data_IF_248990292122
#
_entry.id   IF_248990292122
#
_cell.length_a   1.000
_cell.length_b   1.000
_cell.length_c   1.000
_cell.angle_alpha   90.00
_cell.angle_beta   90.00
_cell.angle_gamma   90.00
#
_symmetry.space_group_name_H-M   'P 1'
#
loop_
_entity.id
_entity.type
_entity.pdbx_description
1 polymer ?
#
# COMPACT_ATOMS: atom_id res chain seq x y z
N UNK A 1 3.61 6.32 -6.37
CA UNK A 1 3.56 7.71 -6.42
C UNK A 1 4.26 8.40 -7.37
N UNK A 2 3.27 8.87 -8.03
CA UNK A 2 4.42 10.05 -9.20
C UNK A 2 4.67 10.71 -8.51
N UNK A 3 6.22 11.43 -8.16
CA UNK A 3 6.69 12.27 -7.82
C UNK A 3 5.91 13.36 -8.09
N UNK A 4 5.59 14.19 -9.03
CA UNK A 4 5.01 15.16 -9.54
C UNK A 4 3.92 15.53 -8.46
N UNK A 5 3.11 14.14 -8.41
CA UNK A 5 1.93 14.45 -7.43
C UNK A 5 2.47 15.23 -6.22
N UNK A 6 3.13 14.36 -5.59
CA UNK A 6 3.77 14.88 -4.46
C UNK A 6 4.42 16.45 -4.66
N UNK A 7 5.08 16.89 -5.45
CA UNK A 7 5.42 18.09 -5.51
C UNK A 7 4.42 19.24 -5.70
N UNK A 8 3.17 18.79 -6.41
CA UNK A 8 2.11 19.53 -6.43
C UNK A 8 1.38 19.92 -5.21
N UNK A 9 1.52 18.77 -4.34
CA UNK A 9 0.44 18.77 -2.99
C UNK A 9 1.57 19.44 -2.21
N UNK A 10 2.95 19.69 -2.20
CA UNK A 10 3.94 19.91 -0.96
C UNK A 10 3.33 21.65 -0.49
N UNK A 11 3.18 22.41 -1.23
CA UNK A 11 2.84 23.61 -1.18
C UNK A 11 0.94 23.67 -0.70
N UNK A 12 0.31 23.07 -1.16
CA UNK A 12 -0.95 22.58 0.18
C UNK A 12 -0.44 21.77 1.33
N UNK A 13 0.35 21.23 1.51
CA UNK A 13 0.65 20.57 3.23
C UNK A 13 1.50 21.54 3.67
N UNK A 14 2.42 22.35 3.44
CA UNK A 14 3.43 23.41 3.92
C UNK A 14 2.31 24.45 4.39
N UNK A 15 0.98 25.13 3.41
CA UNK A 15 -0.04 25.98 3.85
C UNK A 15 -0.80 25.69 5.11
N UNK A 16 -1.34 24.27 5.13
CA UNK A 16 -2.35 23.76 5.85
C UNK A 16 -2.25 22.81 7.22
N UNK A 17 -0.84 22.49 7.14
CA UNK A 17 -0.11 21.68 8.23
C UNK A 17 1.21 22.38 8.48
N UNK A 18 1.08 22.45 10.07
CA UNK A 18 1.88 22.75 10.95
C UNK A 18 3.32 21.75 10.45
N UNK A 19 4.45 22.51 10.94
CA UNK A 19 5.92 22.31 10.36
C UNK A 19 5.97 21.09 11.17
N UNK A 20 5.78 20.92 12.58
CA UNK A 20 5.84 19.86 13.30
C UNK A 20 4.90 18.76 13.31
N UNK A 21 4.18 18.53 12.70
CA UNK A 21 2.82 17.46 12.73
C UNK A 21 3.69 17.13 10.76
N UNK A 22 3.80 18.30 9.98
CA UNK A 22 4.23 18.22 8.48
C UNK A 22 5.79 16.85 9.30
N UNK A 23 6.56 16.90 9.87
CA UNK A 23 7.58 16.00 10.34
C UNK A 23 7.02 14.67 10.76
N UNK A 24 5.81 14.92 11.28
CA UNK A 24 5.35 13.54 11.81
C UNK A 24 4.72 12.72 10.92
N UNK A 25 4.30 13.60 9.86
CA UNK A 25 3.44 13.01 8.30
C UNK A 25 4.88 12.11 7.58
N UNK A 26 6.03 13.04 7.46
CA UNK A 26 7.25 12.76 6.52
C UNK A 26 7.87 11.33 7.57
N UNK A 27 7.80 11.25 8.41
CA UNK A 27 8.28 10.41 9.55
C UNK A 27 7.46 8.86 9.12
N UNK A 28 6.20 9.07 8.83
CA UNK A 28 5.22 7.52 8.67
C UNK A 28 5.17 7.38 7.50
N UNK A 29 5.44 8.58 6.83
CA UNK A 29 5.58 7.86 5.09
C UNK A 29 7.00 7.25 4.78
N UNK A 30 8.09 7.94 5.35
CA UNK A 30 9.35 6.90 5.62
C UNK A 30 8.69 5.50 5.87
N UNK A 31 8.16 5.51 7.05
CA UNK A 31 8.26 4.23 7.67
C UNK A 31 7.26 2.73 6.75
N UNK A 32 6.32 3.40 6.12
CA UNK A 32 5.59 2.60 4.98
C UNK A 32 6.43 2.62 3.88
N UNK A 33 7.10 3.15 3.43
CA UNK A 33 7.76 2.72 2.23
C UNK A 33 9.10 1.48 2.69
N UNK A 34 9.36 2.03 4.20
CA UNK A 34 10.25 0.83 4.69
C UNK A 34 9.71 -0.52 4.81
N UNK A 35 8.31 -0.64 5.34
CA UNK A 35 7.61 -1.31 5.59
C UNK A 35 7.01 -2.53 4.22
N UNK A 36 6.80 -1.40 3.29
CA UNK A 36 6.48 -2.25 2.02
C UNK A 36 7.36 -2.81 1.43
N UNK A 37 8.94 -2.60 1.55
CA UNK A 37 9.75 -2.99 0.84
C UNK A 37 10.12 -4.58 1.84
N UNK A 38 10.09 -4.51 3.40
CA UNK A 38 10.35 -5.99 3.88
C UNK A 38 8.89 -6.78 3.57
N UNK A 39 7.92 -6.48 3.71
CA UNK A 39 6.97 -7.01 3.19
C UNK A 39 6.78 -7.73 1.67
N UNK A 40 7.51 -6.84 0.67
CA UNK A 40 7.48 -7.03 -0.80
C UNK A 40 8.34 -8.75 -0.78
N UNK A 41 9.74 -8.12 0.25
CA UNK A 41 10.34 -9.87 0.28
C UNK A 41 10.98 -10.20 -0.85
N UNK A 42 11.15 -9.10 -1.88
CA UNK A 42 11.74 -9.46 -2.88
C UNK A 42 10.99 -10.17 -4.47
N UNK A 43 9.30 -10.79 -3.51
CA UNK A 43 8.69 -11.28 -4.57
C UNK A 43 8.31 -11.24 -5.70
N UNK A 44 8.55 -9.74 -5.83
CA UNK A 44 8.11 -9.24 -7.35
C UNK A 44 9.11 -10.10 -8.35
N UNK A 45 10.37 -9.59 -8.29
CA UNK A 45 11.53 -10.48 -8.90
C UNK A 45 11.29 -11.45 -8.92
N UNK A 46 11.25 -12.24 -8.16
CA UNK A 46 11.14 -13.76 -7.83
C UNK A 46 9.96 -14.18 -8.60
N UNK A 47 8.90 -13.85 -9.00
CA UNK A 47 7.66 -13.65 -9.87
C UNK A 47 7.72 -13.67 -11.25
N UNK A 48 8.46 -12.59 -11.48
CA UNK A 48 8.98 -12.63 -13.03
C UNK A 48 9.91 -13.89 -13.22
N UNK A 49 10.75 -13.87 -12.91
CA UNK A 49 12.03 -15.33 -12.87
C UNK A 49 11.38 -16.63 -13.00
N UNK A 50 10.53 -17.14 -12.17
CA UNK A 50 9.98 -18.19 -11.98
C UNK A 50 8.55 -18.12 -13.02
N UNK A 51 7.78 -17.09 -13.22
CA UNK A 51 6.45 -17.08 -14.13
C UNK A 51 7.24 -16.90 -15.69
N UNK A 52 8.13 -16.80 -16.44
CA UNK A 52 8.99 -17.32 -17.45
C UNK A 52 9.47 -18.95 -17.29
N UNK A 53 9.03 -19.72 -16.41
CA UNK A 53 9.81 -21.24 -16.56
C UNK A 53 8.39 -21.36 -17.54
N UNK A 54 8.63 -22.44 -18.10
CA UNK A 54 7.24 -23.78 -18.73
C UNK A 54 6.38 -24.14 -18.37
N UNK A 55 5.06 -23.43 -18.25
CA UNK A 55 4.14 -23.99 -17.45
C UNK A 55 4.19 -23.66 -15.99
N UNK A 56 4.50 -22.43 -15.68
CA UNK A 56 4.65 -22.14 -14.18
C UNK A 56 4.13 -20.72 -13.66
N UNK A 57 3.91 -20.39 -15.04
CA UNK A 57 2.97 -18.80 -14.30
C UNK A 57 1.44 -19.22 -13.62
N UNK A 58 0.90 -19.24 -14.10
CA UNK A 58 -0.58 -19.75 -13.58
C UNK A 58 -0.14 -20.00 -11.56
N UNK A 59 0.59 -21.07 -11.69
CA UNK A 59 1.21 -21.68 -10.45
C UNK A 59 1.93 -20.60 -9.51
N UNK A 60 2.89 -20.22 -9.83
CA UNK A 60 3.80 -19.28 -9.50
C UNK A 60 2.72 -17.62 -9.16
N UNK A 61 2.00 -17.19 -10.28
CA UNK A 61 0.94 -16.23 -9.65
C UNK A 61 0.14 -16.77 -8.09
N UNK A 62 -0.35 -17.95 -8.39
CA UNK A 62 -1.31 -18.51 -6.93
C UNK A 62 -0.82 -17.96 -5.85
N UNK A 63 0.50 -18.86 -5.82
CA UNK A 63 1.62 -18.92 -5.17
C UNK A 63 2.05 -18.05 -4.41
N UNK A 64 2.46 -17.07 -5.47
CA UNK A 64 3.34 -15.91 -4.51
C UNK A 64 2.13 -14.82 -4.10
N UNK A 65 0.98 -14.68 -4.73
CA UNK A 65 -0.33 -13.78 -4.33
C UNK A 65 -0.41 -14.58 -3.15
N UNK A 66 -0.85 -15.75 -2.61
CA UNK A 66 -1.08 -16.05 -1.38
C UNK A 66 -0.30 -15.75 -0.08
N UNK A 67 1.04 -16.16 -0.68
CA UNK A 67 2.12 -15.82 0.11
C UNK A 67 1.89 -14.14 1.02
N UNK A 68 1.95 -13.68 -0.40
CA UNK A 68 1.75 -11.98 -0.11
C UNK A 68 0.60 -11.49 0.86
N UNK A 69 -0.31 -12.05 0.68
CA UNK A 69 -1.53 -11.72 1.29
C UNK A 69 -1.51 -12.09 2.94
N UNK A 70 -1.00 -13.80 2.89
CA UNK A 70 -1.00 -13.75 4.22
C UNK A 70 0.01 -13.15 4.80
N UNK A 71 1.34 -13.08 4.54
CA UNK A 71 2.49 -11.83 5.25
C UNK A 71 1.63 -10.60 5.38
N UNK A 72 1.13 -10.15 4.92
CA UNK A 72 0.45 -8.49 4.65
C UNK A 72 -0.64 -8.84 5.65
N UNK A 73 -1.50 -9.74 5.76
CA UNK A 73 -2.55 -9.83 7.44
C UNK A 73 -2.18 -10.36 8.17
N UNK A 74 -0.92 -11.29 8.18
CA UNK A 74 -0.07 -11.05 9.85
C UNK A 74 -0.06 -10.08 10.08
N UNK A 75 0.86 -9.05 9.32
CA UNK A 75 1.25 -7.43 9.51
C UNK A 75 0.31 -7.01 9.74
N UNK A 76 -0.96 -6.75 9.82
CA UNK A 76 -2.12 -5.87 9.57
C UNK A 76 -2.71 -6.21 11.26
N UNK A 77 -2.72 -7.73 11.43
CA UNK A 77 -3.47 -8.33 12.24
C UNK A 77 -2.54 -7.69 13.47
N UNK A 78 -1.07 -7.97 13.49
CA UNK A 78 -0.56 -7.88 14.47
C UNK A 78 -0.35 -6.41 14.37
N UNK A 79 -0.27 -5.39 13.89
CA UNK A 79 -0.63 -3.82 13.82
C UNK A 79 -1.69 -3.44 14.57
N UNK A 80 -2.87 -4.03 14.16
CA UNK A 80 -4.23 -3.81 14.88
C UNK A 80 -4.45 -4.25 16.43
N UNK A 81 -3.37 -5.15 17.31
CA UNK A 81 -3.79 -5.42 18.23
C UNK A 81 -2.39 -5.00 19.14
N UNK A 82 -1.19 -4.82 18.30
CA UNK A 82 -0.48 -3.76 19.24
C UNK A 82 -0.30 -2.03 18.74
N UNK A 83 -1.42 -1.64 18.47
CA UNK A 83 -1.62 -0.31 17.81
C UNK A 83 -1.65 0.49 18.95
N UNK A 84 -1.82 0.24 20.41
CA UNK A 84 -1.47 1.35 21.03
C UNK A 84 -0.36 1.31 21.67
N UNK A 85 0.52 0.62 21.78
CA UNK A 85 1.86 -0.02 22.09
C UNK A 85 3.07 0.61 21.02
N UNK A 86 2.11 0.24 19.74
CA UNK A 86 3.26 0.75 18.44
C UNK A 86 2.87 2.44 18.66
N UNK A 87 2.04 2.48 18.51
CA UNK A 87 0.96 4.37 18.75
C UNK A 87 2.11 5.06 19.91
N UNK A 88 2.23 4.24 20.88
CA UNK A 88 3.27 5.23 21.96
C UNK A 88 5.01 5.26 21.75
N UNK A 89 5.26 4.06 21.09
CA UNK A 89 6.42 3.84 20.95
C UNK A 89 6.56 5.11 19.61
N UNK A 90 6.23 5.16 18.95
CA UNK A 90 6.47 6.49 17.42
C UNK A 90 6.29 7.65 18.11
N UNK A 91 5.58 8.04 19.44
CA UNK A 91 5.08 9.66 19.66
C UNK A 91 3.80 9.36 18.95
N UNK A 92 2.63 8.71 18.65
CA UNK A 92 1.64 9.17 18.30
C UNK A 92 0.17 8.64 18.94
N UNK A 93 1.17 8.70 20.75
CA UNK A 93 -0.28 8.39 21.73
C UNK A 93 -1.65 8.85 21.58
N UNK A 94 -1.81 10.45 21.14
CA UNK A 94 -2.91 11.11 20.93
C UNK A 94 -4.00 10.14 19.95
N UNK A 95 -3.12 10.22 18.65
CA UNK A 95 -3.42 9.84 17.54
C UNK A 95 -3.12 8.29 16.83
N UNK A 96 -3.51 7.04 17.70
CA UNK A 96 -3.06 5.80 17.66
C UNK A 96 -4.03 5.46 15.77
N UNK A 97 -5.14 6.10 15.65
CA UNK A 97 -6.05 6.25 14.12
C UNK A 97 -4.86 6.00 13.10
N UNK A 98 -3.77 6.83 13.52
CA UNK A 98 -2.57 6.96 11.88
C UNK A 98 -1.54 5.58 12.01
N UNK A 99 -1.68 5.08 13.12
CA UNK A 99 -1.20 3.42 13.31
C UNK A 99 -1.87 2.40 12.53
N UNK A 100 -3.15 2.59 12.43
CA UNK A 100 -4.15 1.24 12.00
C UNK A 100 -4.43 1.88 10.62
N UNK A 101 -4.44 3.00 10.43
CA UNK A 101 -4.75 3.33 8.16
C UNK A 101 -3.03 2.99 7.89
N UNK A 102 -2.05 3.47 8.40
CA UNK A 102 -0.46 3.00 8.04
C UNK A 102 -0.79 1.38 7.92
N UNK A 103 -1.38 0.13 8.41
CA UNK A 103 -1.43 -0.43 8.75
C UNK A 103 -2.01 -1.26 7.41
N UNK A 104 -3.58 -0.36 7.18
CA UNK A 104 -4.32 -1.02 6.19
C UNK A 104 -3.71 0.07 5.20
N UNK A 105 -2.88 0.95 4.78
CA UNK A 105 -2.21 0.77 3.46
C UNK A 105 -1.19 0.09 3.12
N UNK A 106 -0.34 -0.40 4.01
CA UNK A 106 0.55 -1.42 3.79
C UNK A 106 0.06 -2.60 3.57
N UNK A 107 -1.06 -3.04 4.23
CA UNK A 107 -1.31 -4.13 3.37
C UNK A 107 -2.51 -4.37 1.97
N UNK A 108 -2.89 -2.93 1.81
CA UNK A 108 -3.84 -3.20 0.04
C UNK A 108 -2.28 -2.99 -0.66
N UNK A 109 -1.45 -2.25 -0.25
CA UNK A 109 -0.28 -2.12 -1.38
C UNK A 109 0.33 -3.07 -1.65
N UNK A 110 0.26 -3.91 -0.67
CA UNK A 110 1.68 -5.30 -0.56
C UNK A 110 0.53 -6.35 -1.69
N UNK A 111 -0.92 -6.44 -1.24
CA UNK A 111 -1.78 -7.37 -1.75
C UNK A 111 -2.07 -7.36 -3.28
N UNK A 112 -1.33 -5.78 -4.00
CA UNK A 112 -1.69 -5.43 -5.47
C UNK A 112 -0.22 -5.34 -5.99
N UNK A 113 0.96 -5.94 -5.12
CA UNK A 113 2.15 -5.77 -5.73
C UNK A 113 2.08 -7.21 -6.76
N UNK A 114 1.77 -8.21 -6.68
CA UNK A 114 1.33 -9.54 -7.92
C UNK A 114 0.60 -9.19 -8.44
N UNK A 115 -0.69 -8.32 -8.41
CA UNK A 115 -1.31 -8.24 -10.01
C UNK A 115 -0.60 -6.96 -10.36
N UNK A 116 -0.14 -6.34 -10.02
CA UNK A 116 0.73 -5.36 -10.63
C UNK A 116 1.73 -6.18 -11.72
N UNK A 117 2.51 -6.70 -10.96
CA UNK A 117 3.79 -7.68 -11.14
C UNK A 117 3.17 -8.57 -12.59
N UNK A 118 2.07 -9.35 -12.60
CA UNK A 118 1.18 -10.01 -13.46
C UNK A 118 0.87 -9.12 -14.72
N UNK A 119 0.38 -7.84 -14.45
CA UNK A 119 -0.16 -6.53 -15.40
C UNK A 119 1.40 -6.44 -16.47
N UNK A 120 2.55 -6.26 -16.10
CA UNK A 120 3.74 -6.33 -16.76
C UNK A 120 4.44 -7.55 -17.06
N UNK A 121 4.04 -8.62 -16.74
CA UNK A 121 4.63 -9.89 -17.29
C UNK A 121 3.94 -10.45 -18.31
N UNK A 122 2.49 -9.79 -18.31
CA UNK A 122 1.50 -10.18 -19.73
C UNK A 122 1.76 -9.08 -20.72
N UNK A 123 2.86 -7.77 -20.25
CA UNK A 123 2.99 -7.12 -21.37
C UNK A 123 1.69 -5.54 -21.24
N UNK A 124 1.22 -6.02 -20.55
CA UNK A 124 -0.45 -4.85 -20.53
C UNK A 124 0.06 -3.17 -19.46
N UNK A 125 1.15 -2.68 -20.24
CA UNK A 125 1.64 -1.35 -19.39
C UNK A 125 0.43 -0.49 -19.68
N UNK A 126 -0.17 -0.66 -20.36
CA UNK A 126 -1.07 0.88 -20.56
C UNK A 126 -2.65 0.62 -18.97
N UNK A 127 -2.67 -0.71 -19.16
CA UNK A 127 -3.66 -0.92 -17.82
C UNK A 127 -2.54 -0.54 -16.19
N UNK A 128 -1.58 -1.39 -16.81
CA UNK A 128 -0.89 -0.98 -15.46
C UNK A 128 -0.73 0.59 -14.98
N UNK A 129 -0.49 1.20 -15.87
CA UNK A 129 -0.35 2.35 -16.24
C UNK A 129 -1.11 3.48 -15.69
N UNK A 130 -2.36 3.22 -16.26
CA UNK A 130 -3.89 3.59 -16.15
C UNK A 130 -4.34 3.49 -14.38
N UNK A 131 -4.09 2.40 -13.91
CA UNK A 131 -4.47 2.18 -12.60
C UNK A 131 -3.75 2.67 -11.68
N UNK A 132 -2.18 3.27 -12.06
CA UNK A 132 -1.58 3.96 -10.91
C UNK A 132 -2.07 5.06 -11.15
N UNK A 133 -2.47 6.09 -12.93
CA UNK A 133 -2.87 7.28 -12.84
C UNK A 133 -3.98 7.40 -12.10
N UNK A 134 -4.73 6.18 -12.27
CA UNK A 134 -6.49 6.73 -11.29
C UNK A 134 -6.20 6.48 -9.49
N UNK A 135 -5.33 5.75 -9.55
CA UNK A 135 -5.00 5.66 -7.49
C UNK A 135 -4.79 7.07 -7.69
N UNK A 136 -3.00 7.68 -8.67
CA UNK A 136 -2.90 8.79 -7.80
C UNK A 136 -4.05 10.33 -8.29
N UNK A 137 -4.59 10.09 -8.92
CA UNK A 137 -5.36 11.31 -8.95
C UNK A 137 -6.50 11.54 -8.21
N UNK A 138 -7.01 10.08 -8.12
CA UNK A 138 -8.46 10.21 -6.65
C UNK A 138 -7.80 10.27 -5.62
N UNK A 139 -6.55 9.80 -4.82
CA UNK A 139 -5.48 10.30 -3.93
C UNK A 139 -5.78 11.65 -3.77
N UNK A 140 -5.52 12.60 -4.96
CA UNK A 140 -5.39 13.83 -4.84
C UNK A 140 -6.59 14.78 -4.73
N UNK A 141 -7.60 14.32 -5.76
CA UNK A 141 -8.72 14.83 -5.33
C UNK A 141 -9.60 14.56 -4.23
N UNK A 142 -9.55 13.39 -3.70
CA UNK A 142 -9.75 13.16 -2.09
C UNK A 142 -9.03 14.06 -1.15
N UNK A 143 -7.75 14.15 -1.40
CA UNK A 143 -7.03 15.27 -0.18
C UNK A 143 -7.21 16.90 -0.55
N UNK A 144 -7.30 17.40 -1.94
CA UNK A 144 -8.07 18.52 -1.97
C UNK A 144 -9.11 18.91 -1.64
N UNK A 145 -10.31 18.10 -2.19
CA UNK A 145 -11.69 17.90 -1.59
C UNK A 145 -11.96 18.03 0.12
N UNK A 146 -10.92 17.36 0.85
CA UNK A 146 -10.90 17.57 2.06
C UNK A 146 -10.13 18.81 2.81
N UNK A 147 -8.95 19.49 2.31
CA UNK A 147 -8.63 20.50 2.75
C UNK A 147 -9.51 21.83 2.45
N UNK A 148 -10.30 22.05 1.23
CA UNK A 148 -10.65 22.73 0.24
C UNK A 148 -12.47 22.62 0.89
N UNK A 149 -13.19 22.16 1.00
CA UNK A 149 -14.36 21.39 0.48
C UNK A 149 -15.20 20.99 1.81
N UNK A 150 -14.56 19.88 2.58
CA UNK A 150 -15.21 19.45 3.46
C UNK A 150 -15.15 19.83 5.17
N UNK A 151 -16.12 20.43 5.44
CA UNK A 151 -16.50 21.03 6.47
C UNK A 151 -16.02 20.31 7.47
N UNK A 152 -14.70 20.88 8.71
CA UNK A 152 -13.96 20.16 9.67
C UNK A 152 -14.83 19.24 11.08
N UNK A 153 -16.07 19.55 10.66
CA UNK A 153 -16.90 18.89 11.81
C UNK A 153 -17.57 17.64 11.18
N UNK A 154 -17.43 17.29 9.65
CA UNK A 154 -17.34 16.11 9.17
C UNK A 154 -16.45 15.00 9.15
N UNK A 155 -15.19 15.58 9.02
CA UNK A 155 -13.85 14.90 8.84
C UNK A 155 -13.62 14.51 10.45
N UNK A 156 -13.53 15.07 11.44
CA UNK A 156 -13.52 14.67 12.81
C UNK A 156 -15.19 13.39 13.20
N UNK A 157 -16.11 13.48 12.67
CA UNK A 157 -16.86 12.37 12.73
C UNK A 157 -16.37 10.90 11.82
N UNK A 158 -15.10 11.27 10.92
CA UNK A 158 -14.47 10.00 10.74
C UNK A 158 -13.16 9.76 11.54
N UNK A 159 -12.99 10.14 12.25
CA UNK A 159 -12.04 10.05 13.19
C UNK A 159 -10.53 10.87 12.76
N UNK A 160 -11.05 11.73 11.75
CA UNK A 160 -9.91 12.99 11.39
C UNK A 160 -9.73 14.51 12.43
N UNK A 161 -8.77 13.97 13.71
CA UNK A 161 -9.41 15.33 14.35
C UNK A 161 -8.10 16.44 14.00
N UNK A 162 -7.24 15.91 13.36
CA UNK A 162 -5.93 16.95 12.95
C UNK A 162 -6.06 17.38 11.14
N UNK A 163 -5.73 18.01 10.69
CA UNK A 163 -5.29 18.30 9.39
C UNK A 163 -4.42 17.42 8.76
N UNK A 164 -3.13 16.66 9.38
CA UNK A 164 -2.25 16.02 9.06
C UNK A 164 -3.29 14.45 8.91
N UNK A 165 -3.84 14.51 9.48
CA UNK A 165 -4.72 13.01 8.92
C UNK A 165 -5.04 13.26 7.50
N UNK A 166 -5.35 14.24 6.92
CA UNK A 166 -6.30 14.35 5.36
C UNK A 166 -5.11 13.81 4.35
N UNK A 167 -4.18 13.27 4.68
CA UNK A 167 -3.13 13.21 3.50
C UNK A 167 -2.98 11.60 3.68
N UNK A 168 -3.35 10.79 5.27
CA UNK A 168 -3.34 9.49 5.09
C UNK A 168 -4.56 9.07 4.48
N UNK A 169 -5.68 9.90 5.22
CA UNK A 169 -7.12 9.33 4.40
C UNK A 169 -6.83 9.08 3.68
N UNK A 170 -6.41 9.84 2.22
CA UNK A 170 -6.77 9.97 1.02
C UNK A 170 -5.67 8.93 0.54
N UNK A 171 -4.60 8.56 1.05
CA UNK A 171 -3.49 7.70 0.40
C UNK A 171 -4.35 6.13 0.87
N UNK A 172 -4.96 6.02 1.93
CA UNK A 172 -5.80 4.92 2.44
C UNK A 172 -6.94 4.49 1.24
N UNK A 173 -7.74 5.91 0.82
CA UNK A 173 -8.64 5.68 -0.43
C UNK A 173 -8.07 5.51 -1.63
N UNK A 174 -6.84 6.13 -1.72
CA UNK A 174 -5.84 5.76 -3.26
C UNK A 174 -5.76 3.95 -3.51
N UNK A 175 -4.92 3.81 -1.72
CA UNK A 175 -4.51 2.23 -2.07
C UNK A 175 -6.10 1.13 -2.16
N UNK A 176 -7.25 1.66 -1.68
CA UNK A 176 -8.46 0.80 -1.79
C UNK A 176 -9.18 0.73 -3.47
N UNK A 177 -9.00 2.21 -3.62
CA UNK A 177 -9.51 2.23 -5.27
C UNK A 177 -8.26 1.09 -6.13
N UNK A 178 -6.91 1.24 -5.87
CA UNK A 178 -6.55 0.51 -6.66
C UNK A 178 -6.84 -1.24 -6.06
N UNK A 179 -7.21 -1.58 -5.15
CA UNK A 179 -7.78 -2.82 -4.99
C UNK A 179 -8.57 -3.38 -5.43
N UNK A 180 -9.76 -2.25 -5.53
CA UNK A 180 -10.86 -2.57 -6.39
C UNK A 180 -11.00 -2.49 -7.73
N UNK A 181 -9.60 -1.90 -8.12
CA UNK A 181 -9.46 -1.73 -9.36
C UNK A 181 -8.70 -3.00 -10.30
N UNK A 182 -7.95 -3.65 -9.39
CA UNK A 182 -7.20 -4.75 -9.47
C UNK A 182 -8.10 -6.31 -8.86
N UNK A 183 -9.24 -5.92 -8.36
CA UNK A 183 -10.09 -6.89 -8.54
C UNK A 183 -10.42 -8.02 -9.22
N UNK A 184 -10.44 -7.42 -10.55
CA UNK A 184 -10.81 -8.40 -11.86
C UNK A 184 -9.56 -9.43 -11.88
N UNK A 185 -8.06 -9.02 -11.39
CA UNK A 185 -7.07 -10.13 -11.59
C UNK A 185 -7.32 -10.64 -10.34
N UNK A 186 -7.21 -10.40 -8.52
CA UNK A 186 -7.13 -10.99 -7.87
C UNK A 186 -8.92 -11.52 -7.20
N UNK A 187 -10.06 -11.65 -8.02
CA UNK A 187 -10.59 -12.69 -8.34
C UNK A 187 -10.35 -14.27 -9.15
N UNK A 188 -9.55 -13.96 -10.07
CA UNK A 188 -8.61 -15.16 -11.13
C UNK A 188 -7.55 -15.92 -10.40
N UNK A 189 -7.11 -15.59 -9.00
CA UNK A 189 -6.42 -16.31 -8.13
C UNK A 189 -6.92 -17.91 -7.71
N UNK A 190 -6.76 -18.79 -8.05
CA UNK A 190 -6.93 -20.06 -7.13
C UNK A 190 -6.63 -20.42 -6.06
N UNK A 191 -7.25 -21.08 -5.25
CA UNK A 191 -6.24 -21.81 -4.14
C UNK A 191 -5.49 -22.55 -4.22
N UNK A 192 -4.32 -22.25 -4.81
CA UNK A 192 -3.17 -23.33 -5.63
C UNK A 192 -1.91 -22.67 -4.40
N UNK A 193 -1.33 -23.39 -3.41
CA UNK A 193 -0.23 -22.74 -3.16
C UNK A 193 1.21 -24.01 -3.36
N UNK A 194 1.87 -23.84 -4.08
CA UNK A 194 2.92 -25.05 -4.77
C UNK A 194 4.11 -24.71 -3.52
N UNK A 195 4.18 -26.06 -2.42
CA UNK A 195 5.57 -25.61 -1.78
C UNK A 195 6.99 -25.45 -2.28
N UNK A 196 6.82 -26.57 -2.97
CA UNK A 196 7.99 -26.56 -3.62
C UNK A 196 8.87 -25.10 -4.69
N UNK A 197 7.99 -24.84 -5.36
CA UNK A 197 8.07 -23.82 -6.00
C UNK A 197 8.04 -22.49 -5.14
N UNK A 198 7.43 -22.38 -3.15
CA UNK A 198 7.37 -21.22 -2.67
C UNK A 198 9.27 -21.11 -2.43
N UNK A 199 9.33 -22.36 -2.14
CA UNK A 199 10.75 -22.41 -0.97
C UNK A 199 12.18 -22.01 -2.68
N UNK A 200 11.95 -22.30 -3.53
CA UNK A 200 12.87 -22.26 -4.97
C UNK A 200 12.59 -20.65 -4.91
N UNK A 201 11.06 -19.86 -4.75
CA UNK A 201 11.18 -18.39 -4.70
C UNK A 201 11.98 -17.45 -3.99
N UNK A 202 11.46 -18.09 -2.63
CA UNK A 202 12.06 -17.61 -1.72
C UNK A 202 13.35 -17.77 -1.61
N UNK A 203 14.24 -18.78 -1.85
CA UNK A 203 15.82 -18.80 -1.97
C UNK A 203 15.88 -17.69 -3.06
N UNK A 204 15.80 -17.57 -3.62
CA UNK A 204 16.01 -16.59 -4.91
C UNK A 204 15.72 -15.25 -4.47
N UNK A 205 14.29 -14.69 -3.54
CA UNK A 205 13.94 -13.49 -2.93
C UNK A 205 14.41 -12.96 -2.60
N UNK A 206 15.23 -13.56 -1.27
CA UNK A 206 16.06 -13.32 0.12
C UNK A 206 17.17 -12.74 -0.29
N UNK A 207 18.01 -12.74 -1.17
CA UNK A 207 19.49 -11.99 -1.29
C UNK A 207 18.82 -10.58 -2.55
N UNK A 208 17.48 -11.06 -3.00
CA UNK A 208 17.61 -9.13 -3.68
C UNK A 208 16.87 -8.72 -2.91
N UNK A 209 16.34 -8.69 -2.02
CA UNK A 209 15.83 -7.97 -0.46
C UNK A 209 16.63 -7.09 -0.33
#
# INVERSE_FOLDING_TARGET
MPRIILFVLNPLYIHYINTNDFAKFSNLYALISFVNIVLSFGFETAYFRFSAEKDNEKKTFNTSFWFMALLSALFLVSVLIFNQPIANYFGYEKNPEYIKWFAWIAFLDNLAVIPFAWLRFKGMPIKYTAVRILQSLFQTLVVVALFLWIPTEFSQKLGMKEKVSFPFFSNLMGSLLGAVLLSPIIFKVQLQFVKDLFFRMLKYAFPVM
#
